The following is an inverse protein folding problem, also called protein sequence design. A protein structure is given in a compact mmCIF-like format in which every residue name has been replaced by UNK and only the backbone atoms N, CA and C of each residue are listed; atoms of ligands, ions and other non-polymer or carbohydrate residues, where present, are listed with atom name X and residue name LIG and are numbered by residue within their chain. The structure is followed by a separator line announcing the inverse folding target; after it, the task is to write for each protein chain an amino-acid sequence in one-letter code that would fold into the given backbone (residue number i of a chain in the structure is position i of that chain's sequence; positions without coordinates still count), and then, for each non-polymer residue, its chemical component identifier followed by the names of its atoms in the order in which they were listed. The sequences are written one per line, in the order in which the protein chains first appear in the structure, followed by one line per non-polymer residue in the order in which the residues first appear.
data_IF_577045721327
#
_entry.id   IF_577045721327
#
_cell.length_a   1.000
_cell.length_b   1.000
_cell.length_c   1.000
_cell.angle_alpha   90.00
_cell.angle_beta   90.00
_cell.angle_gamma   90.00
#
_symmetry.space_group_name_H-M   'P 1'
#
loop_
_entity.id
_entity.type
_entity.pdbx_description
1 polymer ?
#
# COMPACT_ATOMS: atom_id res chain seq x y z
N UNK A 1 15.67 -46.55 10.74
CA UNK A 1 15.22 -45.67 9.25
C UNK A 1 13.95 -44.57 10.01
N UNK A 2 14.23 -43.50 10.40
CA UNK A 2 13.69 -42.75 11.46
C UNK A 2 14.12 -41.18 11.36
N UNK A 3 15.57 -40.83 11.49
CA UNK A 3 15.75 -39.56 11.65
C UNK A 3 16.35 -38.68 10.23
N UNK A 4 15.85 -39.33 8.59
CA UNK A 4 15.77 -38.49 7.70
C UNK A 4 14.40 -38.02 6.71
N UNK A 5 13.44 -38.94 7.69
CA UNK A 5 11.94 -37.97 7.82
C UNK A 5 11.49 -37.37 8.35
N UNK A 6 12.56 -36.77 9.78
CA UNK A 6 12.32 -35.61 10.61
C UNK A 6 12.56 -34.71 10.19
N UNK A 7 13.85 -34.61 9.10
CA UNK A 7 14.44 -33.39 8.77
C UNK A 7 13.39 -32.71 7.44
N UNK A 8 13.39 -33.85 7.02
CA UNK A 8 12.65 -33.70 5.74
C UNK A 8 11.08 -32.99 6.10
N UNK A 9 10.73 -32.86 6.83
CA UNK A 9 9.52 -32.55 7.47
C UNK A 9 9.29 -31.20 7.53
N UNK A 10 10.68 -30.58 8.66
CA UNK A 10 11.14 -29.57 8.90
C UNK A 10 11.75 -28.55 8.00
N UNK A 11 12.33 -29.23 7.07
CA UNK A 11 12.96 -28.42 5.88
C UNK A 11 11.15 -28.33 5.14
N UNK A 12 10.29 -28.68 4.95
CA UNK A 12 9.31 -28.70 3.75
C UNK A 12 8.40 -27.85 4.83
N UNK A 13 8.25 -27.57 6.07
CA UNK A 13 7.60 -26.35 6.58
C UNK A 13 8.38 -25.32 6.61
N UNK A 14 9.07 -24.87 7.04
CA UNK A 14 10.39 -23.82 6.64
C UNK A 14 10.06 -23.19 5.85
N UNK A 15 10.29 -24.08 4.04
CA UNK A 15 9.75 -23.77 2.87
C UNK A 15 8.25 -22.81 2.64
N UNK A 16 7.73 -24.08 2.90
CA UNK A 16 5.97 -23.45 2.62
C UNK A 16 5.80 -22.10 3.77
N UNK A 17 6.17 -22.06 4.32
CA UNK A 17 5.65 -20.60 5.62
C UNK A 17 6.60 -19.65 4.61
N UNK A 18 8.28 -19.70 4.01
CA UNK A 18 8.75 -18.49 3.96
C UNK A 18 7.64 -18.18 2.42
N UNK A 19 7.41 -18.89 1.49
CA UNK A 19 6.69 -18.57 0.30
C UNK A 19 5.40 -18.05 0.91
N UNK A 20 4.53 -18.59 1.98
CA UNK A 20 3.32 -17.71 2.16
C UNK A 20 3.35 -16.41 2.72
N UNK A 21 4.52 -16.11 3.36
CA UNK A 21 4.75 -14.68 3.90
C UNK A 21 5.11 -14.01 2.78
N UNK A 22 5.98 -14.25 1.94
CA UNK A 22 6.30 -13.36 0.17
C UNK A 22 4.85 -13.40 -0.02
N UNK A 23 3.98 -14.51 -0.32
CA UNK A 23 2.96 -14.50 -0.87
C UNK A 23 2.04 -12.76 -0.41
N UNK A 24 2.06 -12.96 1.20
CA UNK A 24 1.46 -12.12 1.92
C UNK A 24 1.84 -10.50 1.79
N UNK A 25 3.42 -10.71 1.82
CA UNK A 25 3.70 -9.61 1.39
C UNK A 25 2.98 -8.88 -0.17
N UNK A 26 3.52 -9.66 -1.35
CA UNK A 26 3.47 -9.37 -2.07
C UNK A 26 1.63 -9.01 -2.47
N UNK A 27 0.82 -9.50 -1.67
CA UNK A 27 -0.70 -8.81 -1.61
C UNK A 27 -0.87 -7.46 -1.88
N UNK A 28 -1.97 -6.77 -1.91
CA UNK A 28 -2.07 -5.45 -2.25
C UNK A 28 -2.05 -5.09 -0.76
N UNK A 29 -2.87 -5.73 0.19
CA UNK A 29 -3.35 -5.61 1.79
C UNK A 29 -1.44 -5.42 2.28
N UNK A 30 -0.65 -6.81 1.85
CA UNK A 30 0.71 -6.28 2.49
C UNK A 30 1.32 -5.28 1.67
N UNK A 31 1.29 -4.72 0.84
CA UNK A 31 2.08 -3.53 0.71
C UNK A 31 1.38 -2.23 1.25
N UNK A 32 0.20 -2.33 1.65
CA UNK A 32 -0.56 -1.03 2.58
C UNK A 32 -0.02 -1.27 3.63
N UNK A 33 0.18 -2.67 4.69
CA UNK A 33 0.41 -2.55 5.73
C UNK A 33 1.73 -2.67 6.04
N UNK A 34 2.55 -2.80 4.83
CA UNK A 34 3.73 -2.42 4.55
C UNK A 34 4.32 -0.38 4.97
N UNK A 35 3.82 -0.24 3.62
CA UNK A 35 3.99 1.21 3.22
C UNK A 35 3.26 1.79 4.69
N UNK A 36 2.10 1.23 5.53
CA UNK A 36 2.08 2.44 6.46
C UNK A 36 3.33 2.03 7.43
N UNK A 37 3.65 0.96 7.92
CA UNK A 37 4.92 1.06 8.87
C UNK A 37 5.98 1.51 8.36
N UNK A 38 6.45 2.06 7.24
CA UNK A 38 7.24 2.56 6.67
C UNK A 38 6.81 4.47 6.61
N UNK A 39 5.85 5.01 6.58
CA UNK A 39 4.83 6.26 6.30
C UNK A 39 4.85 6.65 8.07
N UNK A 40 4.77 5.75 8.90
CA UNK A 40 4.23 5.70 10.39
C UNK A 40 2.71 6.13 10.11
N UNK A 41 1.77 5.96 9.21
CA UNK A 41 0.70 5.49 9.19
C UNK A 41 -0.13 5.20 10.36
N UNK A 42 -1.12 5.43 10.85
CA UNK A 42 -2.37 4.75 11.98
C UNK A 42 -3.75 5.49 11.65
N UNK A 43 -4.64 4.60 11.61
CA UNK A 43 -5.88 5.23 11.60
C UNK A 43 -6.76 4.76 12.56
N UNK A 44 -7.75 5.92 12.61
CA UNK A 44 -8.67 6.24 13.96
C UNK A 44 -9.66 4.75 14.17
N UNK A 45 -9.95 4.19 13.58
CA UNK A 45 -10.71 2.59 13.36
C UNK A 45 -10.24 1.96 12.17
N UNK A 46 -10.42 0.65 12.39
CA UNK A 46 -11.08 -0.35 10.94
C UNK A 46 -11.52 0.20 9.90
N UNK A 47 -12.71 1.10 10.11
CA UNK A 47 -13.77 1.38 9.11
C UNK A 47 -12.45 2.38 7.94
N UNK A 48 -12.18 3.35 8.81
CA UNK A 48 -11.03 4.36 8.15
C UNK A 48 -9.85 3.45 7.43
N UNK A 49 -9.14 2.59 8.17
CA UNK A 49 -8.30 2.17 8.07
C UNK A 49 -8.80 1.29 6.51
N UNK A 50 -10.18 0.51 6.45
CA UNK A 50 -10.71 -0.42 4.81
C UNK A 50 -11.01 1.09 4.12
N UNK A 51 -11.18 2.10 4.36
CA UNK A 51 -11.68 3.32 3.48
C UNK A 51 -10.46 4.16 2.47
N UNK A 52 -9.51 3.86 3.73
CA UNK A 52 -8.03 4.27 3.41
C UNK A 52 -7.25 2.93 1.98
N UNK A 53 -7.51 1.74 2.63
CA UNK A 53 -6.89 1.26 1.59
C UNK A 53 -7.35 1.02 0.31
N UNK A 54 -8.48 1.15 0.37
CA UNK A 54 -9.36 1.21 -1.38
C UNK A 54 -8.34 2.56 -1.93
N UNK A 55 -8.38 3.63 -1.22
CA UNK A 55 -7.75 4.81 -2.07
C UNK A 55 -6.33 4.39 -2.56
N UNK A 56 -5.67 3.75 -1.25
CA UNK A 56 -4.24 3.35 -1.45
C UNK A 56 -4.28 2.50 -2.51
N UNK A 57 -5.11 1.45 -2.79
CA UNK A 57 -4.53 0.65 -3.84
C UNK A 57 -5.37 1.20 -4.83
N UNK A 58 -6.04 1.88 -5.46
CA UNK A 58 -6.60 2.32 -6.58
C UNK A 58 -5.55 3.33 -7.09
N UNK A 59 -4.74 3.83 -6.14
CA UNK A 59 -3.30 4.82 -6.53
C UNK A 59 -2.53 4.01 -6.84
N UNK A 60 -1.55 3.17 -6.09
CA UNK A 60 -1.09 1.99 -6.14
C UNK A 60 -0.99 1.64 -8.21
N UNK A 61 -2.55 1.04 -8.28
CA UNK A 61 -2.57 0.12 -9.35
C UNK A 61 -2.67 1.76 -10.56
N UNK A 62 -3.41 2.61 -10.79
CA UNK A 62 -2.77 3.90 -11.94
C UNK A 62 -1.38 4.45 -11.24
N UNK A 63 -0.72 4.18 -10.77
CA UNK A 63 0.86 4.19 -10.43
C UNK A 63 1.61 3.16 -11.56
N UNK A 64 1.22 2.07 -10.89
CA UNK A 64 1.76 0.59 -11.91
C UNK A 64 1.21 0.63 -13.52
N UNK A 65 0.16 1.28 -13.57
CA UNK A 65 -0.36 1.60 -14.80
C UNK A 65 0.14 2.44 -15.83
N UNK A 66 0.77 3.92 -14.92
CA UNK A 66 1.11 4.54 -15.43
C UNK A 66 2.64 4.32 -16.12
N UNK A 67 3.55 3.77 -15.29
CA UNK A 67 4.96 3.04 -15.38
C UNK A 67 5.01 2.03 -16.47
N UNK A 68 3.97 0.97 -16.13
CA UNK A 68 4.22 0.22 -17.99
C UNK A 68 3.88 0.69 -18.48
N UNK A 69 3.44 1.60 -19.28
CA UNK A 69 3.23 2.62 -20.30
C UNK A 69 4.33 3.01 -21.58
N UNK A 70 5.54 2.80 -21.06
CA UNK A 70 6.46 3.27 -22.08
C UNK A 70 6.63 4.80 -22.22
N UNK A 71 7.18 5.42 -22.94
CA UNK A 71 8.00 6.20 -23.47
C UNK A 71 7.42 7.48 -22.09
N UNK A 72 7.91 7.62 -20.74
CA UNK A 72 7.38 8.88 -19.62
C UNK A 72 8.89 9.23 -19.44
N UNK A 73 8.99 10.49 -19.36
CA UNK A 73 10.06 11.37 -19.10
C UNK A 73 9.99 11.35 -17.53
N UNK A 74 8.84 10.88 -16.85
CA UNK A 74 9.73 10.40 -15.15
C UNK A 74 8.25 9.47 -14.66
N UNK A 75 8.65 8.55 -13.67
CA UNK A 75 7.53 8.01 -12.59
C UNK A 75 6.91 8.28 -12.12
N UNK A 76 6.06 7.60 -11.57
CA UNK A 76 4.97 7.92 -9.99
C UNK A 76 5.85 7.10 -9.04
N UNK A 77 5.57 7.39 -7.92
CA UNK A 77 6.28 6.27 -6.58
C UNK A 77 5.10 6.74 -5.77
N UNK A 78 5.11 5.06 -4.77
CA UNK A 78 4.40 5.67 -3.70
C UNK A 78 5.12 6.47 -2.85
N UNK A 79 4.05 7.24 -2.25
CA UNK A 79 4.37 8.37 -1.09
C UNK A 79 3.56 8.47 -0.26
N UNK A 80 3.97 9.47 0.42
CA UNK A 80 3.37 9.73 1.92
C UNK A 80 1.40 10.08 1.88
N UNK A 81 1.22 10.70 0.30
CA UNK A 81 -0.31 10.91 -0.06
C UNK A 81 -0.83 10.09 -0.83
N UNK A 82 -0.49 8.46 -1.01
CA UNK A 82 -0.59 7.45 -1.38
C UNK A 82 -2.34 6.95 -1.24
N UNK A 83 -2.40 7.15 -0.11
CA UNK A 83 -3.98 6.73 0.80
C UNK A 83 -5.53 8.27 0.80
N UNK A 84 -4.47 8.98 -0.75
CA UNK A 84 -5.29 10.31 -0.08
C UNK A 84 -6.04 10.29 -1.40
N UNK A 85 -7.49 10.64 -2.10
CA UNK A 85 -8.13 11.35 -3.14
C UNK A 85 -7.38 12.44 -3.51
N UNK A 86 -7.56 12.76 -4.55
CA UNK A 86 -7.32 14.46 -5.12
C UNK A 86 -7.54 15.02 -4.70
N UNK A 87 -8.98 15.20 -4.29
CA UNK A 87 -9.27 16.08 -3.74
C UNK A 87 -9.21 16.54 -1.97
N UNK A 88 -8.93 15.12 -1.42
CA UNK A 88 -8.36 15.39 -0.04
C UNK A 88 -7.05 16.20 -0.40
N UNK A 89 -6.28 15.71 -1.03
CA UNK A 89 -4.80 16.28 -1.11
C UNK A 89 -4.94 17.98 -1.43
N UNK A 90 -5.84 18.30 -2.66
CA UNK A 90 -5.88 19.74 -2.97
C UNK A 90 -6.70 20.31 -1.47
N UNK A 91 -7.72 19.80 -1.05
CA UNK A 91 -7.81 20.30 0.07
C UNK A 91 -6.83 20.72 1.45
N UNK A 92 -6.24 19.82 1.53
CA UNK A 92 -4.90 19.88 2.56
C UNK A 92 -3.68 20.88 2.59
N UNK A 93 -3.50 20.28 1.04
CA UNK A 93 -1.84 20.57 0.79
C UNK A 93 -1.49 21.55 0.03
N UNK A 94 -3.08 22.22 -1.01
CA UNK A 94 -3.00 23.12 -1.52
C UNK A 94 -3.64 24.69 -1.63
N UNK A 95 -3.37 25.61 -2.24
CA UNK A 95 -3.45 26.82 -1.93
C UNK A 95 -5.12 26.78 -2.24
N UNK A 96 -5.42 25.94 -3.33
CA UNK A 96 -6.60 26.45 -4.46
C UNK A 96 -8.00 25.79 -2.90
N UNK A 97 -7.65 24.48 -2.58
CA UNK A 97 -8.37 24.09 -0.81
C UNK A 97 -8.57 24.90 0.11
N UNK A 98 -7.60 25.75 0.58
CA UNK A 98 -7.46 26.98 1.22
C UNK A 98 -8.30 28.18 0.66
N UNK A 99 -8.50 28.50 -0.44
CA UNK A 99 -9.49 29.62 -0.84
C UNK A 99 -11.01 29.27 -1.07
N UNK A 100 -11.26 27.90 -1.34
CA UNK A 100 -12.62 26.83 -1.42
C UNK A 100 -13.14 26.99 0.07
N UNK A 101 -12.43 26.73 1.13
CA UNK A 101 -12.76 27.11 2.03
C UNK A 101 -12.98 28.22 3.14
N UNK A 102 -12.40 29.35 2.48
CA UNK A 102 -12.51 30.39 3.10
C UNK A 102 -13.38 31.20 2.56
N UNK A 103 -14.20 31.07 1.04
CA UNK A 103 -15.29 31.77 0.45
C UNK A 103 -16.52 31.21 0.57
N UNK A 104 -16.81 30.27 1.18
CA UNK A 104 -17.90 29.75 1.59
C UNK A 104 -18.07 30.51 2.92
N UNK A 105 -18.90 31.34 2.98
CA UNK A 105 -19.88 32.17 3.75
C UNK A 105 -20.94 32.30 3.46
#
# INVERSE_FOLDING_TARGET
MAAGKLVLLVALVATTTNRAAAAAAASMEGRHEKWMAENGRTYEDAAEKARRFEVFKANVERIDRFNAGGNRTYSLGVNVFTDLTDDEFVARYTAAGYYSNATSF
#
